data_IF_741877354195
#
_entry.id   IF_741877354195
#
_cell.length_a   1.000
_cell.length_b   1.000
_cell.length_c   1.000
_cell.angle_alpha   90.00
_cell.angle_beta   90.00
_cell.angle_gamma   90.00
#
_symmetry.space_group_name_H-M   'P 1'
#
loop_
_entity.id
_entity.type
_entity.pdbx_description
1 polymer ?
#
# COMPACT_ATOMS: atom_id res chain seq x y z
N UNK A 1 29.27 55.02 6.07
CA UNK A 1 30.55 53.75 6.29
C UNK A 1 29.45 52.63 7.38
N UNK A 2 28.73 53.20 8.59
CA UNK A 2 28.13 51.87 9.39
C UNK A 2 27.38 51.28 8.63
N UNK A 3 26.47 51.70 7.72
CA UNK A 3 25.54 50.34 7.02
C UNK A 3 26.54 49.71 5.96
N UNK A 4 27.41 49.93 5.39
CA UNK A 4 28.77 49.15 4.91
C UNK A 4 28.94 48.27 5.82
N UNK A 5 29.87 48.55 6.98
CA UNK A 5 29.80 47.22 8.06
C UNK A 5 29.11 46.52 8.67
N UNK A 6 27.65 46.92 8.32
CA UNK A 6 26.58 45.60 8.73
C UNK A 6 26.40 45.07 7.92
N UNK A 7 26.42 45.09 6.98
CA UNK A 7 26.23 44.85 5.48
C UNK A 7 27.25 43.64 5.28
N UNK A 8 28.96 43.78 5.56
CA UNK A 8 29.77 42.74 5.50
C UNK A 8 29.37 41.91 7.13
N UNK A 9 29.00 42.76 7.64
CA UNK A 9 29.30 41.34 9.01
C UNK A 9 28.25 40.34 8.80
N UNK A 10 27.17 40.97 8.42
CA UNK A 10 25.62 39.99 7.87
C UNK A 10 26.15 38.56 7.18
N UNK A 11 26.90 39.67 5.89
CA UNK A 11 28.03 38.34 5.50
C UNK A 11 28.70 37.38 5.37
N UNK A 12 29.31 37.93 6.35
CA UNK A 12 30.41 37.12 7.26
C UNK A 12 29.57 35.79 7.71
N UNK A 13 28.96 36.74 8.81
CA UNK A 13 27.88 35.67 9.82
C UNK A 13 27.07 34.57 9.01
N UNK A 14 26.52 35.04 7.81
CA UNK A 14 25.66 34.29 6.38
C UNK A 14 27.15 33.11 5.87
N UNK A 15 27.85 33.38 5.27
CA UNK A 15 28.87 32.52 4.99
C UNK A 15 29.52 31.32 6.44
N UNK A 16 29.50 31.91 7.25
CA UNK A 16 29.78 30.98 8.68
C UNK A 16 28.84 30.11 8.92
N UNK A 17 27.34 30.57 9.01
CA UNK A 17 26.41 29.57 9.00
C UNK A 17 25.90 28.36 7.81
N UNK A 18 26.76 28.95 6.90
CA UNK A 18 26.45 27.79 5.62
C UNK A 18 27.56 26.52 6.03
N UNK A 19 28.99 27.44 6.27
CA UNK A 19 29.70 26.70 6.27
C UNK A 19 29.48 25.57 7.27
N UNK A 20 29.03 25.83 8.42
CA UNK A 20 28.94 25.19 9.68
C UNK A 20 27.24 23.83 9.19
N UNK A 21 27.13 24.55 8.45
CA UNK A 21 25.73 23.83 7.87
C UNK A 21 26.23 22.58 7.17
N UNK A 22 27.12 23.04 5.99
CA UNK A 22 27.87 22.13 5.11
C UNK A 22 28.74 21.10 5.91
N UNK A 23 29.72 21.26 6.78
CA UNK A 23 30.17 20.76 7.50
C UNK A 23 29.47 19.42 8.58
N UNK A 24 28.43 19.82 8.82
CA UNK A 24 27.19 19.12 9.50
C UNK A 24 26.76 17.99 8.34
N UNK A 25 26.65 18.61 7.17
CA UNK A 25 25.92 17.79 6.67
C UNK A 25 26.97 16.66 6.32
N UNK A 26 28.20 17.20 6.16
CA UNK A 26 29.41 16.30 5.44
C UNK A 26 29.32 15.19 6.67
N UNK A 27 29.40 15.90 7.90
CA UNK A 27 29.68 14.79 8.92
C UNK A 27 28.73 13.93 9.09
N UNK A 28 27.40 13.82 8.89
CA UNK A 28 26.20 13.75 8.46
C UNK A 28 26.24 12.46 7.84
N UNK A 29 26.84 12.75 5.92
CA UNK A 29 26.81 12.26 5.36
C UNK A 29 28.06 10.80 5.28
N UNK A 30 29.18 10.90 6.24
CA UNK A 30 30.15 10.42 6.27
C UNK A 30 29.76 9.11 7.36
N UNK A 31 29.04 10.00 8.46
CA UNK A 31 28.67 8.99 10.10
C UNK A 31 27.90 8.06 9.72
N UNK A 32 26.48 8.94 9.06
CA UNK A 32 25.29 7.66 8.73
C UNK A 32 25.39 6.93 7.36
N UNK A 33 26.10 7.58 6.67
CA UNK A 33 26.45 7.11 5.13
C UNK A 33 24.97 7.54 4.53
N UNK A 34 25.29 7.54 3.04
CA UNK A 34 24.46 8.18 1.95
C UNK A 34 23.30 7.35 1.96
N UNK A 35 23.60 5.60 1.88
CA UNK A 35 22.27 4.59 2.06
C UNK A 35 21.35 4.95 3.26
N UNK A 36 21.71 5.01 3.90
CA UNK A 36 20.82 5.13 5.66
C UNK A 36 19.79 6.95 5.50
N UNK A 37 20.82 7.78 4.72
CA UNK A 37 20.29 8.99 4.63
C UNK A 37 19.00 8.62 3.89
N UNK A 38 18.82 7.98 2.46
CA UNK A 38 18.18 7.29 1.41
C UNK A 38 17.31 6.48 1.78
N UNK A 39 17.69 5.58 2.60
CA UNK A 39 16.99 4.45 3.00
C UNK A 39 15.53 4.36 3.03
N UNK A 40 14.76 4.22 1.49
CA UNK A 40 13.50 3.71 1.96
C UNK A 40 12.92 2.38 1.96
N UNK A 41 13.87 1.90 2.05
CA UNK A 41 13.40 0.11 2.61
C UNK A 41 12.72 -0.16 4.00
N UNK A 42 12.40 1.11 4.89
CA UNK A 42 11.51 0.83 6.04
C UNK A 42 10.03 1.30 5.19
N UNK A 43 10.02 2.33 4.61
CA UNK A 43 8.99 2.35 3.74
C UNK A 43 8.09 1.45 3.19
N UNK A 44 8.84 0.69 2.49
CA UNK A 44 8.24 -0.31 2.00
C UNK A 44 7.68 -1.82 2.69
N UNK A 45 8.12 -2.03 3.94
CA UNK A 45 7.35 -2.86 4.71
C UNK A 45 5.53 -2.36 5.19
N UNK A 46 4.96 -3.93 4.32
CA UNK A 46 3.38 -2.94 4.78
C UNK A 46 3.11 -3.43 6.24
N UNK A 47 2.15 -2.53 6.53
CA UNK A 47 1.52 -2.06 8.06
C UNK A 47 1.21 -3.50 8.86
N UNK A 48 1.75 -3.92 10.12
CA UNK A 48 1.55 -5.19 10.64
C UNK A 48 -0.39 -5.86 10.72
N UNK A 49 -0.98 -4.42 10.66
CA UNK A 49 -2.15 -4.46 10.86
C UNK A 49 -2.73 -5.01 9.73
N UNK A 50 -2.30 -5.38 8.52
CA UNK A 50 -2.53 -6.12 7.32
C UNK A 50 -2.26 -7.58 7.35
N UNK A 51 -1.41 -8.34 8.48
CA UNK A 51 -1.57 -9.78 8.70
C UNK A 51 -2.52 -10.37 10.17
N UNK A 52 -2.71 -9.26 10.85
CA UNK A 52 -3.55 -9.69 11.90
C UNK A 52 -4.98 -10.72 11.31
N UNK A 53 -4.82 -11.64 12.29
CA UNK A 53 -6.04 -13.16 12.19
C UNK A 53 -6.91 -12.32 12.22
N UNK A 54 -7.53 -11.52 13.00
CA UNK A 54 -8.65 -11.51 13.34
C UNK A 54 -9.80 -11.28 12.26
N UNK A 55 -9.46 -10.59 10.86
CA UNK A 55 -9.31 -10.31 9.64
C UNK A 55 -9.63 -11.80 8.75
N UNK A 56 -9.62 -12.70 9.35
CA UNK A 56 -9.43 -13.70 8.39
C UNK A 56 -8.17 -14.33 7.69
N UNK A 57 -8.74 -15.24 6.95
CA UNK A 57 -7.54 -16.22 6.03
C UNK A 57 -6.60 -15.52 4.86
N UNK A 58 -5.29 -15.34 4.16
CA UNK A 58 -5.03 -14.72 3.00
C UNK A 58 -5.11 -15.57 2.54
N UNK A 59 -6.13 -15.68 1.18
CA UNK A 59 -5.35 -16.58 0.10
C UNK A 59 -5.75 -15.89 -1.28
N UNK A 60 -5.29 -16.80 -2.23
CA UNK A 60 -5.01 -16.65 -3.91
C UNK A 60 -6.13 -17.57 -4.31
N UNK A 61 -6.61 -16.75 -5.65
CA UNK A 61 -6.97 -17.91 -6.58
C UNK A 61 -6.58 -17.15 -8.05
N UNK A 62 -6.24 -18.14 -8.83
CA UNK A 62 -5.92 -17.58 -10.93
C UNK A 62 -7.29 -17.40 -11.09
N UNK A 63 -7.67 -16.48 -12.00
CA UNK A 63 -8.86 -15.82 -12.57
C UNK A 63 -8.63 -15.21 -13.67
N UNK A 64 -9.34 -15.04 -15.22
CA UNK A 64 -9.00 -14.42 -16.31
C UNK A 64 -7.51 -14.29 -16.30
N UNK A 65 -6.70 -15.23 -16.26
CA UNK A 65 -5.51 -15.19 -16.26
C UNK A 65 -4.59 -14.33 -15.30
N UNK A 66 -4.73 -13.87 -14.12
CA UNK A 66 -4.48 -12.82 -13.22
C UNK A 66 -4.91 -13.67 -11.65
N UNK A 67 -3.20 -13.99 -10.92
CA UNK A 67 -3.49 -14.04 -9.44
C UNK A 67 -4.28 -12.92 -9.14
N UNK A 68 -5.35 -13.08 -8.22
CA UNK A 68 -6.07 -12.75 -7.62
C UNK A 68 -5.75 -12.63 -5.59
N UNK A 69 -5.68 -12.11 -4.84
CA UNK A 69 -5.37 -12.31 -3.73
C UNK A 69 -6.63 -11.58 -2.86
N UNK A 70 -6.74 -12.59 -2.15
CA UNK A 70 -8.48 -12.04 -1.31
C UNK A 70 -7.74 -12.83 0.61
N UNK A 71 -8.73 -11.94 1.35
CA UNK A 71 -8.94 -12.30 2.90
C UNK A 71 -10.23 -13.12 2.58
N UNK A 72 -10.55 -14.56 3.40
CA UNK A 72 -11.59 -15.15 3.47
C UNK A 72 -11.87 -14.99 4.95
N UNK A 73 -12.57 -14.93 5.84
CA UNK A 73 -13.72 -15.21 6.72
C UNK A 73 -15.10 -15.37 6.72
N UNK A 74 -15.44 -16.14 8.24
CA UNK A 74 -16.74 -16.68 8.39
C UNK A 74 -16.75 -18.25 8.27
N UNK A 75 -18.27 -19.09 7.92
CA UNK A 75 -18.14 -20.17 8.18
C UNK A 75 -18.34 -20.57 6.44
N UNK A 76 -17.43 -21.81 5.97
CA UNK A 76 -17.43 -22.40 4.68
C UNK A 76 -18.57 -22.68 4.06
N UNK A 77 -19.73 -23.31 4.89
CA UNK A 77 -21.25 -23.58 4.08
C UNK A 77 -21.70 -22.38 4.01
N UNK A 78 -21.71 -20.57 4.83
CA UNK A 78 -22.46 -19.33 4.30
C UNK A 78 -22.68 -18.82 2.92
N UNK A 79 -23.51 -18.47 2.85
CA UNK A 79 -23.78 -17.32 1.56
C UNK A 79 -22.33 -16.72 1.35
N UNK A 80 -22.02 -16.90 0.41
CA UNK A 80 -21.07 -16.16 -0.28
C UNK A 80 -21.22 -13.89 -0.02
N UNK A 81 -20.69 -13.65 0.45
CA UNK A 81 -20.36 -11.93 0.61
C UNK A 81 -19.08 -11.30 0.04
N UNK A 82 -19.35 -11.30 -1.54
CA UNK A 82 -18.12 -10.61 -1.98
C UNK A 82 -17.95 -9.08 -1.72
N UNK A 83 -16.68 -8.82 -1.33
CA UNK A 83 -16.54 -7.38 -1.23
C UNK A 83 -15.61 -6.80 -2.15
N UNK A 84 -15.68 -5.76 -2.96
CA UNK A 84 -14.67 -4.89 -3.80
C UNK A 84 -14.65 -3.67 -3.80
N UNK A 85 -13.05 -3.57 -3.46
CA UNK A 85 -12.92 -1.84 -3.30
C UNK A 85 -12.97 -0.93 -4.26
N UNK A 86 -12.77 0.19 -4.04
CA UNK A 86 -12.55 1.43 -5.32
C UNK A 86 -10.93 1.55 -5.43
N UNK A 87 -10.65 3.07 -5.85
CA UNK A 87 -9.93 4.00 -5.93
C UNK A 87 -9.63 4.86 -5.34
N UNK A 88 -8.47 4.28 -4.43
CA UNK A 88 -7.15 3.91 -4.61
C UNK A 88 -7.10 2.73 -3.30
N UNK A 89 -7.60 2.09 -2.88
CA UNK A 89 -8.03 0.86 -1.69
C UNK A 89 -7.48 -0.17 -2.00
N UNK A 90 -7.23 -0.91 -0.75
CA UNK A 90 -7.10 -2.75 -0.76
C UNK A 90 -8.00 -3.26 -0.20
N UNK A 91 -8.21 -4.96 -0.03
CA UNK A 91 -9.23 -5.39 0.75
C UNK A 91 -9.82 -4.71 2.33
N UNK A 92 -8.40 -4.28 2.87
CA UNK A 92 -8.25 -3.74 4.55
C UNK A 92 -9.15 -2.50 5.00
N UNK A 93 -9.68 -1.87 3.38
CA UNK A 93 -10.75 -0.65 3.30
C UNK A 93 -12.52 -1.56 4.02
N UNK A 94 -12.38 -2.74 3.91
CA UNK A 94 -13.45 -3.77 4.29
C UNK A 94 -13.11 -4.33 5.76
N UNK A 95 -12.18 -3.80 6.49
CA UNK A 95 -12.13 -4.52 8.17
C UNK A 95 -12.92 -4.11 8.88
N UNK A 96 -13.77 -3.31 8.95
CA UNK A 96 -14.90 -2.92 9.81
C UNK A 96 -16.23 -4.27 9.43
N UNK A 97 -16.59 -4.23 7.74
CA UNK A 97 -17.65 -4.99 7.59
C UNK A 97 -17.21 -6.62 7.35
N UNK A 98 -15.85 -6.86 7.38
CA UNK A 98 -16.17 -8.28 7.89
C UNK A 98 -16.03 -8.74 9.18
N UNK A 99 -16.06 -8.02 10.12
CA UNK A 99 -15.88 -7.79 12.02
C UNK A 99 -17.32 -8.41 11.53
N UNK A 100 -18.02 -7.53 11.16
CA UNK A 100 -19.54 -7.38 11.18
C UNK A 100 -20.12 -8.81 10.94
N UNK A 101 -20.00 -8.96 9.46
CA UNK A 101 -20.53 -9.84 8.28
C UNK A 101 -20.23 -11.67 8.79
N UNK A 102 -18.97 -11.57 9.14
CA UNK A 102 -18.24 -12.89 9.30
C UNK A 102 -18.93 -13.96 9.91
N UNK A 103 -19.90 -13.80 10.83
CA UNK A 103 -20.81 -14.69 11.64
C UNK A 103 -22.02 -15.27 10.43
N UNK A 104 -22.44 -14.59 9.84
CA UNK A 104 -23.59 -15.10 9.06
C UNK A 104 -23.05 -15.44 7.48
N UNK A 105 -21.79 -14.68 6.87
CA UNK A 105 -21.92 -14.94 5.96
C UNK A 105 -20.27 -15.35 5.80
N UNK A 106 -20.16 -16.50 4.89
CA UNK A 106 -18.56 -16.58 4.11
C UNK A 106 -18.00 -15.10 3.67
N UNK A 107 -17.68 -14.00 4.12
CA UNK A 107 -16.75 -12.31 3.57
C UNK A 107 -15.96 -13.17 2.91
N UNK A 108 -15.99 -12.41 1.50
CA UNK A 108 -14.50 -12.95 1.17
C UNK A 108 -14.22 -10.80 0.45
N UNK A 109 -13.28 -10.41 1.08
CA UNK A 109 -12.70 -9.42 0.57
C UNK A 109 -11.68 -9.02 -0.34
N UNK A 110 -11.49 -8.78 -1.38
CA UNK A 110 -10.25 -9.07 -2.62
C UNK A 110 -9.68 -7.90 -2.69
N UNK A 111 -8.47 -7.94 -3.36
CA UNK A 111 -7.59 -7.11 -3.76
C UNK A 111 -7.95 -7.05 -5.34
N UNK A 112 -8.56 -6.13 -6.05
CA UNK A 112 -8.65 -6.27 -7.33
C UNK A 112 -7.31 -5.88 -8.00
N UNK A 113 -7.57 -6.45 -9.33
CA UNK A 113 -6.26 -6.39 -10.35
C UNK A 113 -5.62 -5.19 -10.47
N UNK A 114 -4.52 -5.28 -9.86
CA UNK A 114 -3.26 -4.13 -10.47
C UNK A 114 -3.22 -3.51 -8.77
N UNK A 115 -3.95 -3.93 -7.24
CA UNK A 115 -4.06 -3.37 -6.05
C UNK A 115 -3.38 -4.60 -5.20
N UNK A 116 -3.00 -4.31 -3.84
CA UNK A 116 -2.05 -4.99 -2.62
C UNK A 116 -1.77 -6.72 -3.60
N UNK A 117 -1.95 -7.61 -3.10
CA UNK A 117 -1.14 -8.50 -3.52
C UNK A 117 -1.33 -9.55 -5.08
N UNK A 118 -2.20 -9.12 -5.52
CA UNK A 118 -2.93 -8.93 -6.73
C UNK A 118 -2.40 -8.77 -7.66
N UNK A 119 -2.15 -9.46 -9.15
CA UNK A 119 -1.37 -9.37 -9.73
C UNK A 119 -1.99 -7.77 -10.99
N UNK A 120 -0.61 -7.25 -11.18
CA UNK A 120 -0.68 -5.95 -11.75
C UNK A 120 -0.20 -5.86 -13.12
N UNK A 121 -0.92 -6.57 -14.00
CA UNK A 121 -0.69 -6.81 -15.27
C UNK A 121 -0.28 -4.80 -16.28
N UNK A 122 0.86 -5.66 -16.84
CA UNK A 122 1.23 -3.86 -17.74
C UNK A 122 -0.03 -3.72 -18.64
N UNK A 123 -0.01 -2.41 -19.03
CA UNK A 123 -1.14 -2.25 -20.76
C UNK A 123 -2.37 -1.67 -20.12
N UNK A 124 -2.63 -0.79 -20.29
CA UNK A 124 -4.07 -0.17 -20.22
C UNK A 124 -5.52 -0.83 -20.87
N UNK A 125 -5.24 -2.04 -21.40
CA UNK A 125 -6.15 -3.06 -21.86
C UNK A 125 -6.70 -3.76 -20.83
N UNK A 126 -5.68 -3.92 -19.93
CA UNK A 126 -5.70 -4.99 -18.61
C UNK A 126 -6.42 -4.64 -17.81
N UNK A 127 -7.11 -3.17 -17.56
CA UNK A 127 -7.82 -2.32 -16.92
C UNK A 127 -9.31 -2.15 -17.46
N UNK A 128 -9.91 -2.22 -18.64
CA UNK A 128 -10.83 -2.01 -19.19
C UNK A 128 -12.04 -2.90 -18.52
N UNK A 129 -13.21 -2.27 -18.17
CA UNK A 129 -14.42 -2.61 -17.72
C UNK A 129 -14.52 -4.15 -17.88
N UNK A 130 -14.53 -4.39 -18.97
CA UNK A 130 -14.96 -5.63 -19.29
C UNK A 130 -14.26 -6.72 -18.76
N UNK A 131 -12.77 -6.26 -18.78
CA UNK A 131 -12.08 -7.33 -17.87
C UNK A 131 -11.95 -7.68 -16.70
N UNK A 132 -12.22 -6.13 -16.19
CA UNK A 132 -12.92 -6.45 -14.47
C UNK A 132 -13.68 -6.68 -14.24
N UNK A 133 -14.87 -6.80 -14.66
CA UNK A 133 -16.14 -7.70 -14.54
C UNK A 133 -16.13 -9.31 -14.88
N UNK A 134 -15.05 -9.58 -15.90
CA UNK A 134 -14.75 -10.79 -15.79
C UNK A 134 -13.95 -11.31 -14.68
N UNK A 135 -13.14 -10.31 -14.14
CA UNK A 135 -12.83 -11.10 -13.16
C UNK A 135 -13.11 -11.45 -11.93
N UNK A 136 -14.34 -10.47 -11.72
CA UNK A 136 -15.17 -10.62 -10.79
C UNK A 136 -16.75 -12.06 -11.03
N UNK A 137 -16.47 -11.92 -12.22
CA UNK A 137 -17.88 -13.10 -12.42
C UNK A 137 -17.08 -14.90 -12.55
N UNK A 138 -15.50 -14.60 -12.82
CA UNK A 138 -14.85 -15.87 -12.42
C UNK A 138 -14.50 -15.93 -10.96
N UNK A 139 -13.95 -15.31 -10.32
CA UNK A 139 -14.06 -15.51 -9.07
C UNK A 139 -15.62 -15.67 -8.37
N UNK A 140 -17.01 -15.48 -8.30
CA UNK A 140 -18.13 -15.71 -7.90
C UNK A 140 -17.94 -16.98 -8.16
N UNK A 141 -17.66 -17.55 -9.46
CA UNK A 141 -17.48 -19.16 -10.30
C UNK A 141 -16.63 -19.85 -9.07
N UNK A 142 -15.58 -19.43 -8.99
CA UNK A 142 -14.53 -20.33 -8.18
C UNK A 142 -14.48 -20.35 -6.67
N UNK A 143 -15.16 -19.35 -6.21
CA UNK A 143 -15.07 -18.89 -4.66
C UNK A 143 -16.71 -19.48 -4.07
N UNK A 144 -17.80 -19.30 -5.01
CA UNK A 144 -19.16 -19.90 -4.67
C UNK A 144 -19.50 -21.26 -4.88
N UNK A 145 -20.51 -21.73 -4.34
CA UNK A 145 -20.89 -23.13 -4.44
C UNK A 145 -22.68 -22.73 -5.20
N UNK A 146 -22.22 -23.84 -6.74
CA UNK A 146 -23.26 -23.97 -6.74
C UNK A 146 -24.55 -25.17 -6.39
#
# INVERSE_FOLDING_TARGET
MLNFVYRLLYLITGICWLNIWLIQALVALVLVGPKKLFDKSKENEPPAALHDPVYGEHKSVTVNKVKLHYVVSGPTQAPLMLMLHGFPEIWYSWRYQIKEFQKDFRVVAVDMRGYGDSDKPKGLENYKMDVLVQDVQELIEALGKT
#
